data_IF_316061896518
#
_entry.id   IF_316061896518
#
_cell.length_a   1.000
_cell.length_b   1.000
_cell.length_c   1.000
_cell.angle_alpha   90.00
_cell.angle_beta   90.00
_cell.angle_gamma   90.00
#
_symmetry.space_group_name_H-M   'P 1'
#
loop_
_entity.id
_entity.type
_entity.pdbx_description
1 polymer ?
#
# COMPACT_ATOMS: atom_id res chain seq x y z
N UNK A 1 -8.39 12.97 -21.96
CA UNK A 1 -9.52 11.60 -22.77
C UNK A 1 -9.21 11.02 -23.55
N UNK A 2 -8.54 9.40 -22.99
CA UNK A 2 -8.30 8.40 -24.08
C UNK A 2 -9.56 7.36 -24.21
N UNK A 3 -9.99 7.81 -25.13
CA UNK A 3 -10.94 6.85 -25.57
C UNK A 3 -10.13 5.29 -26.33
N UNK A 4 -10.85 4.28 -25.24
CA UNK A 4 -10.47 3.07 -26.01
C UNK A 4 -11.87 2.61 -27.23
N UNK A 5 -11.46 3.16 -28.09
CA UNK A 5 -12.43 2.36 -29.66
C UNK A 5 -12.48 0.89 -29.73
N UNK A 6 -13.91 0.39 -29.46
CA UNK A 6 -13.99 -1.23 -29.85
C UNK A 6 -13.82 -1.17 -31.77
N UNK A 7 -13.48 -1.91 -31.94
CA UNK A 7 -13.46 -2.58 -33.47
C UNK A 7 -14.43 -3.42 -33.65
N UNK A 8 -15.60 -3.66 -34.25
CA UNK A 8 -16.18 -4.84 -34.88
C UNK A 8 -15.48 -6.07 -34.84
N UNK A 9 -14.18 -6.12 -35.21
CA UNK A 9 -13.11 -7.13 -35.38
C UNK A 9 -12.17 -7.38 -34.82
N UNK A 10 -12.41 -7.17 -33.43
CA UNK A 10 -11.89 -7.54 -31.90
C UNK A 10 -10.39 -6.92 -32.02
N UNK A 11 -9.88 -6.32 -33.13
CA UNK A 11 -8.39 -5.32 -33.13
C UNK A 11 -8.52 -4.25 -32.58
N UNK A 12 -8.08 -3.89 -31.20
CA UNK A 12 -7.89 -2.60 -30.75
C UNK A 12 -6.91 -1.53 -31.63
N UNK A 13 -7.04 -0.82 -32.92
CA UNK A 13 -6.08 0.32 -33.36
C UNK A 13 -6.24 1.73 -32.53
N UNK A 14 -5.09 2.08 -31.98
CA UNK A 14 -5.19 3.41 -31.30
C UNK A 14 -4.12 4.34 -32.36
N UNK A 15 -4.51 5.52 -32.47
CA UNK A 15 -3.97 6.24 -33.20
C UNK A 15 -2.78 7.25 -32.55
N UNK A 16 -1.58 6.75 -33.00
CA UNK A 16 -0.13 7.02 -31.91
C UNK A 16 0.49 8.85 -32.45
N UNK A 17 -0.36 9.25 -32.75
CA UNK A 17 0.37 10.31 -33.57
C UNK A 17 0.98 11.72 -32.08
N UNK A 18 1.13 11.03 -30.76
CA UNK A 18 1.74 12.50 -29.85
C UNK A 18 2.23 11.67 -28.77
N UNK A 19 2.51 10.25 -28.54
CA UNK A 19 3.11 10.02 -27.09
C UNK A 19 4.07 9.06 -27.52
N UNK A 20 5.41 9.71 -26.14
CA UNK A 20 6.47 8.99 -26.09
C UNK A 20 6.19 8.26 -24.25
N UNK A 21 4.71 8.07 -24.13
CA UNK A 21 4.74 7.82 -22.73
C UNK A 21 4.15 6.10 -23.11
N UNK A 22 3.64 5.92 -24.03
CA UNK A 22 2.38 4.46 -24.09
C UNK A 22 2.77 3.15 -24.15
N UNK A 23 4.11 2.90 -23.43
CA UNK A 23 4.75 1.96 -23.01
C UNK A 23 4.16 1.17 -21.90
N UNK A 24 3.56 2.29 -20.90
CA UNK A 24 2.79 1.83 -19.40
C UNK A 24 1.86 1.67 -19.25
N UNK A 25 0.71 2.62 -20.27
CA UNK A 25 -0.87 2.44 -19.95
C UNK A 25 -1.02 0.84 -21.09
N UNK A 26 0.05 0.72 -21.96
CA UNK A 26 -0.35 -0.61 -23.01
C UNK A 26 -0.22 -1.82 -21.98
N UNK A 27 0.84 -1.63 -20.90
CA UNK A 27 1.41 -2.67 -19.74
C UNK A 27 0.50 -3.08 -18.86
N UNK A 28 -0.23 -1.98 -18.61
CA UNK A 28 -1.21 -1.84 -17.20
C UNK A 28 -2.71 -2.56 -18.05
N UNK A 29 -3.00 -2.31 -18.96
CA UNK A 29 -4.04 -3.49 -19.58
C UNK A 29 -3.65 -4.43 -20.14
N UNK A 30 -2.73 -5.20 -19.93
CA UNK A 30 -2.08 -6.72 -20.31
C UNK A 30 -2.21 -7.42 -19.22
N UNK A 31 -1.53 -6.78 -18.29
CA UNK A 31 -1.51 -7.58 -17.00
C UNK A 31 -2.61 -7.69 -15.43
N UNK A 32 -3.50 -7.03 -16.54
CA UNK A 32 -5.25 -7.37 -16.10
C UNK A 32 -6.12 -8.29 -16.83
N UNK A 33 -5.43 -9.18 -18.05
CA UNK A 33 -6.23 -9.82 -18.57
C UNK A 33 -6.38 -11.16 -18.46
N UNK A 34 -6.31 -11.62 -17.13
CA UNK A 34 -6.61 -12.79 -16.15
C UNK A 34 -7.88 -12.74 -15.89
N UNK A 35 -8.43 -11.19 -15.74
CA UNK A 35 -10.34 -11.40 -15.68
C UNK A 35 -10.56 -10.24 -16.27
N UNK A 36 -10.94 -10.08 -17.35
CA UNK A 36 -11.99 -9.40 -18.16
C UNK A 36 -12.91 -8.37 -17.35
N UNK A 37 -12.81 -7.58 -16.52
CA UNK A 37 -13.18 -6.45 -15.52
C UNK A 37 -12.92 -5.44 -16.77
N UNK A 38 -13.50 -5.06 -17.63
CA UNK A 38 -13.30 -3.45 -18.50
C UNK A 38 -13.83 -2.25 -17.64
N UNK A 39 -12.22 -1.77 -17.28
CA UNK A 39 -12.80 -0.39 -16.49
C UNK A 39 -13.14 0.94 -17.48
N UNK A 40 -14.86 0.49 -17.40
CA UNK A 40 -15.89 1.42 -18.55
C UNK A 40 -15.59 2.85 -18.44
N UNK A 41 -15.51 2.90 -16.91
CA UNK A 41 -16.01 4.71 -16.46
C UNK A 41 -14.21 4.73 -15.56
N UNK A 42 -13.45 4.75 -15.69
CA UNK A 42 -12.35 5.14 -14.22
C UNK A 42 -11.95 6.15 -15.20
N UNK A 43 -11.72 7.31 -14.75
CA UNK A 43 -11.01 8.39 -15.27
C UNK A 43 -9.50 8.31 -14.63
N UNK A 44 -8.87 7.98 -15.94
CA UNK A 44 -7.57 8.48 -15.90
C UNK A 44 -6.75 10.00 -15.65
N UNK A 45 -6.04 9.99 -14.90
CA UNK A 45 -5.42 11.51 -14.48
C UNK A 45 -4.01 11.14 -14.43
N UNK A 46 -3.09 12.04 -15.19
CA UNK A 46 -1.79 12.08 -15.20
C UNK A 46 -1.04 13.30 -14.32
N UNK A 47 -0.81 13.39 -13.42
CA UNK A 47 0.09 14.03 -12.96
C UNK A 47 1.61 14.93 -14.22
N UNK A 48 0.73 15.96 -14.90
CA UNK A 48 1.52 16.39 -15.67
C UNK A 48 2.78 16.74 -15.58
N UNK A 49 3.79 16.91 -16.13
CA UNK A 49 5.25 17.64 -15.52
C UNK A 49 5.29 18.85 -15.07
N UNK A 50 5.59 19.08 -13.92
CA UNK A 50 5.49 20.54 -13.31
C UNK A 50 3.93 20.47 -12.11
N UNK A 51 3.08 19.66 -12.23
CA UNK A 51 2.17 19.55 -11.40
C UNK A 51 2.47 17.97 -10.23
N UNK A 52 2.35 19.20 -9.35
CA UNK A 52 2.68 18.39 -8.24
C UNK A 52 1.34 17.43 -7.34
N UNK A 53 -0.04 18.05 -8.04
CA UNK A 53 -0.97 17.63 -7.14
C UNK A 53 -2.12 17.02 -7.91
N UNK A 54 -2.73 15.50 -7.95
CA UNK A 54 -3.49 14.70 -8.64
C UNK A 54 -4.13 14.49 -7.65
N UNK A 55 -5.43 14.75 -8.05
CA UNK A 55 -6.87 14.05 -7.54
C UNK A 55 -7.79 13.61 -8.21
N UNK A 56 -8.33 12.42 -7.47
CA UNK A 56 -9.82 11.49 -8.53
C UNK A 56 -10.85 12.11 -8.32
N UNK A 57 -11.93 11.48 -8.26
CA UNK A 57 -12.97 11.69 -8.65
C UNK A 57 -13.83 11.27 -7.09
N UNK A 58 -15.11 10.96 -6.68
CA UNK A 58 -16.10 10.27 -6.42
C UNK A 58 -16.12 8.73 -6.82
N UNK A 59 -15.04 8.12 -7.62
CA UNK A 59 -15.44 7.21 -8.44
C UNK A 59 -14.12 6.49 -8.78
N UNK A 60 -13.90 5.27 -8.93
CA UNK A 60 -12.95 4.35 -9.54
C UNK A 60 -11.89 5.58 -10.72
N UNK A 61 -10.94 5.95 -10.07
CA UNK A 61 -9.92 6.68 -10.82
C UNK A 61 -8.52 5.71 -10.92
N UNK A 62 -7.78 6.24 -12.29
CA UNK A 62 -6.38 5.77 -12.19
C UNK A 62 -5.50 6.96 -12.17
N UNK A 63 -4.49 7.27 -10.83
CA UNK A 63 -4.02 8.21 -10.75
C UNK A 63 -2.32 7.63 -11.17
N UNK A 64 -1.81 8.43 -11.94
CA UNK A 64 -0.05 8.56 -12.49
C UNK A 64 0.51 9.58 -11.77
N UNK A 65 1.92 9.19 -11.09
CA UNK A 65 2.42 10.53 -10.79
C UNK A 65 3.22 10.78 -12.09
N UNK A 66 4.11 10.96 -11.48
CA UNK A 66 6.13 11.31 -12.20
C UNK A 66 7.28 11.37 -11.76
N UNK A 67 8.02 11.94 -12.32
CA UNK A 67 9.62 11.29 -11.27
C UNK A 67 9.73 12.68 -10.34
N UNK A 68 9.26 13.36 -9.99
CA UNK A 68 9.04 14.74 -8.75
C UNK A 68 7.93 13.76 -7.77
N UNK A 69 8.40 14.59 -6.74
CA UNK A 69 7.10 14.54 -5.70
C UNK A 69 5.74 15.46 -5.83
N UNK A 70 4.75 14.17 -5.76
CA UNK A 70 3.64 14.07 -6.36
C UNK A 70 2.51 14.25 -4.92
N UNK A 71 1.65 14.80 -4.71
CA UNK A 71 0.33 14.66 -3.82
C UNK A 71 -0.55 14.15 -4.70
N UNK A 72 -1.51 12.85 -4.28
CA UNK A 72 -2.52 12.33 -4.80
C UNK A 72 -3.18 12.10 -3.93
N UNK A 73 -4.57 12.09 -4.51
CA UNK A 73 -5.92 11.62 -3.51
C UNK A 73 -6.81 11.10 -4.39
N UNK A 74 -7.19 9.92 -3.90
CA UNK A 74 -8.37 9.18 -4.86
C UNK A 74 -9.59 9.87 -4.50
N UNK A 75 -10.17 10.09 -3.22
CA UNK A 75 -11.20 10.60 -2.70
C UNK A 75 -11.96 9.35 -2.08
N UNK A 76 -13.24 9.48 -2.97
CA UNK A 76 -13.84 7.77 -2.79
C UNK A 76 -14.05 7.10 -4.35
N UNK A 77 -14.08 5.88 -4.14
CA UNK A 77 -13.88 4.74 -5.15
C UNK A 77 -12.64 3.47 -4.90
N UNK A 78 -13.03 2.76 -5.71
CA UNK A 78 -11.84 1.88 -5.64
C UNK A 78 -10.79 2.41 -7.08
N UNK A 79 -10.14 2.92 -6.05
CA UNK A 79 -8.80 3.57 -6.92
C UNK A 79 -7.36 2.70 -7.51
N UNK A 80 -6.89 3.28 -8.04
CA UNK A 80 -5.11 2.83 -8.62
C UNK A 80 -4.60 4.13 -8.56
N UNK A 81 -3.40 4.34 -7.62
CA UNK A 81 -2.53 5.35 -7.66
C UNK A 81 -1.15 4.50 -7.57
N UNK A 82 -0.35 5.14 -8.65
CA UNK A 82 0.83 5.07 -8.74
C UNK A 82 1.77 6.09 -9.05
N UNK A 83 2.61 6.91 -7.59
CA UNK A 83 3.62 7.14 -7.21
C UNK A 83 4.69 7.64 -8.50
N UNK A 84 4.95 6.37 -8.56
CA UNK A 84 6.45 6.20 -9.47
C UNK A 84 7.19 6.29 -8.99
N UNK A 85 8.31 7.71 -8.76
CA UNK A 85 9.23 7.90 -8.63
C UNK A 85 9.59 9.59 -7.69
N UNK A 86 10.16 10.13 -6.34
CA UNK A 86 10.08 11.10 -6.17
C UNK A 86 9.46 10.23 -4.85
N UNK A 87 9.58 11.62 -3.40
CA UNK A 87 9.12 11.78 -2.37
C UNK A 87 7.64 12.09 -2.27
N UNK A 88 6.72 10.62 -2.59
CA UNK A 88 5.21 10.76 -3.18
C UNK A 88 4.29 11.18 -1.32
N UNK A 89 3.51 11.62 -1.49
CA UNK A 89 2.17 11.68 -0.61
C UNK A 89 0.75 11.25 -1.34
N UNK A 90 0.67 9.67 -0.72
CA UNK A 90 -0.66 9.34 -1.63
C UNK A 90 -1.83 8.95 -0.54
N UNK A 91 -2.90 9.77 -0.93
CA UNK A 91 -3.85 9.08 -0.06
C UNK A 91 -4.91 8.53 -0.87
N UNK A 92 -5.57 7.25 -0.67
CA UNK A 92 -6.52 6.76 -0.72
C UNK A 92 -8.17 7.34 -0.86
N UNK A 93 -8.30 7.07 0.64
CA UNK A 93 -9.16 7.83 1.11
C UNK A 93 -10.41 7.03 1.76
N UNK A 94 -11.64 6.83 0.67
CA UNK A 94 -12.71 5.69 0.82
C UNK A 94 -13.05 5.00 -0.09
N UNK A 95 -12.24 3.62 -0.20
CA UNK A 95 -12.88 2.56 -1.01
C UNK A 95 -11.73 1.49 -0.79
N UNK A 96 -11.83 -0.11 -1.31
CA UNK A 96 -10.89 -0.54 -1.91
C UNK A 96 -10.05 -0.24 -2.91
N UNK A 97 -8.32 0.56 -2.21
CA UNK A 97 -7.81 1.37 -2.99
C UNK A 97 -6.64 0.14 -3.45
N UNK A 98 -5.81 0.42 -4.24
CA UNK A 98 -4.32 0.20 -4.61
C UNK A 98 -3.65 0.87 -5.08
N UNK A 99 -2.43 1.11 -3.94
CA UNK A 99 -1.51 2.19 -3.60
C UNK A 99 -0.02 1.54 -3.77
N UNK A 100 0.63 2.39 -4.83
CA UNK A 100 2.36 2.14 -4.92
C UNK A 100 2.58 3.32 -5.16
N UNK A 101 3.46 3.79 -3.92
CA UNK A 101 4.79 4.74 -4.00
C UNK A 101 5.56 4.57 -5.00
N UNK A 102 6.60 3.83 -4.75
CA UNK A 102 7.93 3.49 -5.91
C UNK A 102 9.05 3.63 -5.44
N UNK A 103 9.82 4.77 -6.15
CA UNK A 103 11.07 4.94 -5.54
C UNK A 103 11.66 6.65 -5.03
N UNK A 104 11.64 6.26 -3.77
CA UNK A 104 11.87 7.51 -2.79
C UNK A 104 11.05 6.93 -1.35
N UNK A 105 11.39 8.36 -0.33
CA UNK A 105 10.89 8.16 0.69
C UNK A 105 9.46 8.75 0.58
N UNK A 106 8.14 7.85 0.48
CA UNK A 106 6.85 7.80 0.73
C UNK A 106 6.01 7.96 1.88
N UNK A 107 4.91 8.68 0.95
CA UNK A 107 3.88 8.83 2.73
C UNK A 107 2.64 8.55 2.22
N UNK A 108 2.05 6.99 2.60
CA UNK A 108 1.19 6.09 1.62
C UNK A 108 0.11 6.15 3.21
N UNK A 109 -1.28 6.66 2.63
CA UNK A 109 -2.39 6.46 3.55
C UNK A 109 -3.62 5.87 2.67
N UNK A 110 -3.93 4.65 3.02
CA UNK A 110 -4.80 3.87 2.35
C UNK A 110 -6.77 4.47 3.21
N UNK A 111 -6.96 4.57 4.13
CA UNK A 111 -7.75 5.28 4.29
C UNK A 111 -8.74 4.48 5.45
N UNK A 112 -10.02 4.33 4.49
CA UNK A 112 -11.25 3.38 4.60
C UNK A 112 -11.50 2.21 4.05
N UNK A 113 -11.92 1.23 4.70
CA UNK A 113 -12.13 -0.09 3.65
C UNK A 113 -10.50 -0.92 3.75
N UNK A 114 -10.64 -2.26 3.10
CA UNK A 114 -9.37 -2.79 3.06
C UNK A 114 -8.60 -2.39 1.89
N UNK A 115 -7.30 -2.21 1.81
CA UNK A 115 -6.28 -1.35 0.64
C UNK A 115 -5.48 -2.45 0.47
N UNK A 116 -5.00 -2.18 -0.79
CA UNK A 116 -3.31 -3.06 -1.43
C UNK A 116 -2.59 -1.84 -1.68
N UNK A 117 -1.00 -2.50 -0.61
CA UNK A 117 -0.23 -0.71 -0.59
C UNK A 117 1.32 -1.51 -0.51
N UNK A 118 1.42 -0.52 -1.55
CA UNK A 118 3.21 -1.30 -1.81
C UNK A 118 4.00 0.10 -1.83
N UNK A 119 4.99 0.25 -0.47
CA UNK A 119 5.94 0.81 -0.41
C UNK A 119 6.87 0.82 -1.74
N UNK A 120 7.60 -0.30 -1.85
CA UNK A 120 8.44 -0.36 -2.38
C UNK A 120 10.03 -0.08 -2.30
N UNK A 121 10.68 0.84 -2.68
CA UNK A 121 12.42 1.04 -2.45
C UNK A 121 12.13 2.43 -2.20
N UNK A 122 12.75 2.95 -0.62
CA UNK A 122 12.79 4.21 0.24
C UNK A 122 12.61 4.00 1.64
N UNK A 123 12.37 4.70 2.05
CA UNK A 123 11.93 4.67 3.59
C UNK A 123 10.79 5.66 3.78
N UNK A 124 9.41 4.52 3.92
CA UNK A 124 8.29 4.44 3.32
C UNK A 124 7.19 4.99 5.12
N UNK A 125 6.86 5.43 4.66
CA UNK A 125 5.80 5.93 6.09
C UNK A 125 4.20 5.75 5.59
N UNK A 126 3.58 4.57 5.96
CA UNK A 126 2.65 3.79 5.43
C UNK A 126 1.42 3.55 6.31
N UNK A 127 -0.01 3.88 6.20
CA UNK A 127 -0.94 3.67 7.29
C UNK A 127 -2.04 2.65 6.76
N UNK A 128 -1.93 1.53 6.79
CA UNK A 128 -3.21 1.03 5.99
C UNK A 128 -4.76 1.85 6.33
N UNK A 129 -5.11 1.90 7.69
CA UNK A 129 -6.15 2.75 8.05
C UNK A 129 -7.34 1.79 8.71
N UNK A 130 -8.51 1.69 8.22
CA UNK A 130 -9.52 1.30 8.26
C UNK A 130 -9.59 -0.14 7.45
N UNK A 131 -10.19 -1.04 8.24
CA UNK A 131 -10.31 -2.20 7.32
C UNK A 131 -9.51 -3.36 7.41
N UNK A 132 -9.56 -4.41 6.20
CA UNK A 132 -8.27 -5.75 6.38
C UNK A 132 -7.57 -5.42 5.05
N UNK A 133 -6.21 -4.60 5.53
CA UNK A 133 -5.76 -4.55 4.77
C UNK A 133 -3.71 -5.04 4.39
N UNK A 134 -3.47 -5.01 3.28
CA UNK A 134 -2.31 -5.58 2.85
C UNK A 134 -1.59 -4.29 2.62
N UNK A 135 -0.18 -4.90 3.08
CA UNK A 135 0.77 -3.52 3.21
C UNK A 135 2.20 -4.15 3.07
N UNK A 136 2.81 -4.18 2.11
CA UNK A 136 3.90 -4.23 1.94
C UNK A 136 5.02 -3.08 1.69
N UNK A 137 5.91 -2.96 2.41
CA UNK A 137 7.37 -2.02 3.02
C UNK A 137 7.83 -2.19 1.73
N UNK A 138 9.15 -2.85 1.33
CA UNK A 138 9.64 -3.30 0.28
C UNK A 138 11.07 -2.92 0.69
N UNK A 139 12.09 -2.23 0.27
CA UNK A 139 13.44 -2.45 0.86
C UNK A 139 13.69 -0.60 1.16
N UNK A 140 14.10 -0.84 2.44
CA UNK A 140 14.62 0.34 3.61
C UNK A 140 14.33 0.36 4.57
N UNK A 141 14.47 1.18 5.85
CA UNK A 141 13.56 1.36 6.96
C UNK A 141 12.50 2.23 6.43
N UNK A 142 11.49 1.15 7.15
CA UNK A 142 10.04 1.30 6.75
C UNK A 142 9.17 1.78 8.17
N UNK A 143 8.12 2.47 8.35
CA UNK A 143 7.22 2.29 9.35
C UNK A 143 5.93 2.34 8.72
N UNK A 144 5.28 1.18 9.27
CA UNK A 144 4.11 0.67 8.86
C UNK A 144 3.13 0.88 9.93
N UNK A 145 1.96 1.29 9.95
CA UNK A 145 0.49 1.32 10.75
C UNK A 145 -0.11 0.63 10.36
N UNK A 146 -0.77 -0.84 10.75
CA UNK A 146 -1.78 -1.34 10.04
C UNK A 146 -3.19 -0.67 10.01
N UNK A 147 -3.72 -0.32 11.38
CA UNK A 147 -4.74 0.46 11.85
C UNK A 147 -5.79 -0.59 12.44
N UNK A 148 -6.85 -0.45 12.18
CA UNK A 148 -8.13 -1.31 12.49
C UNK A 148 -8.54 -2.42 11.51
N UNK A 149 -8.33 -3.05 11.81
CA UNK A 149 -9.11 -4.28 11.31
C UNK A 149 -8.04 -5.72 11.19
N UNK A 150 -8.53 -6.88 10.44
CA UNK A 150 -7.37 -7.83 9.92
C UNK A 150 -6.04 -7.94 9.03
N UNK A 151 -5.53 -7.38 9.43
CA UNK A 151 -4.01 -6.53 8.34
C UNK A 151 -2.97 -8.09 8.00
N UNK A 152 -2.46 -8.03 7.22
CA UNK A 152 -1.71 -8.56 6.69
C UNK A 152 -0.22 -7.00 6.48
N UNK A 153 0.84 -7.57 7.04
CA UNK A 153 2.23 -6.70 6.88
C UNK A 153 3.17 -7.67 6.68
N UNK A 154 3.91 -6.98 5.51
CA UNK A 154 5.21 -7.95 5.26
C UNK A 154 6.55 -6.40 5.18
N UNK A 155 7.20 -5.66 5.90
CA UNK A 155 7.98 -4.77 5.95
C UNK A 155 9.28 -5.53 4.87
N UNK A 156 10.08 -6.21 4.71
CA UNK A 156 10.64 -6.03 3.79
C UNK A 156 12.11 -6.49 3.49
N UNK A 157 12.55 -5.64 3.05
CA UNK A 157 14.44 -5.47 3.85
C UNK A 157 14.58 -4.01 4.70
N UNK A 158 15.59 -3.80 5.65
CA UNK A 158 15.93 -2.83 6.64
C UNK A 158 15.18 -2.84 7.89
N UNK A 159 15.51 -1.88 8.60
CA UNK A 159 15.36 -2.07 10.28
C UNK A 159 14.08 -0.98 10.19
N UNK A 160 13.36 -1.67 9.95
CA UNK A 160 11.50 -1.26 10.07
C UNK A 160 11.20 -1.44 11.60
N UNK A 161 9.98 -0.93 11.42
CA UNK A 161 9.33 0.14 12.53
C UNK A 161 7.98 -0.32 11.91
N UNK A 162 7.08 -1.28 12.81
CA UNK A 162 5.85 -2.01 12.67
C UNK A 162 4.75 -1.76 14.01
N UNK A 163 3.63 -1.17 13.63
CA UNK A 163 2.48 -1.42 14.78
C UNK A 163 1.36 -2.25 13.85
N UNK A 164 0.92 -3.55 14.18
CA UNK A 164 -0.22 -3.92 13.73
C UNK A 164 -1.56 -2.85 14.03
N UNK A 165 -2.03 -3.21 15.02
CA UNK A 165 -3.02 -1.96 15.59
C UNK A 165 -3.94 -2.69 16.07
N UNK A 166 -5.48 -2.54 15.93
CA UNK A 166 -6.37 -3.42 16.41
C UNK A 166 -6.69 -4.17 15.23
N UNK A 167 -7.12 -5.68 15.42
CA UNK A 167 -7.54 -6.72 14.67
C UNK A 167 -6.59 -7.80 15.09
N UNK A 168 -6.93 -8.99 14.30
CA UNK A 168 -6.27 -9.88 14.29
C UNK A 168 -5.25 -9.55 13.15
N UNK A 169 -3.92 -9.50 13.23
CA UNK A 169 -2.92 -9.18 12.36
C UNK A 169 -1.79 -10.42 12.02
N UNK A 170 -1.42 -10.42 10.86
CA UNK A 170 -0.11 -11.38 10.06
C UNK A 170 0.93 -10.18 9.85
N UNK A 171 1.76 -10.72 10.47
CA UNK A 171 3.09 -9.39 10.55
C UNK A 171 4.23 -10.48 10.42
N UNK A 172 5.03 -9.35 9.43
CA UNK A 172 6.17 -9.98 9.10
C UNK A 172 7.65 -9.42 8.99
N UNK A 173 8.53 -9.32 9.37
CA UNK A 173 9.46 -8.46 9.91
C UNK A 173 10.54 -8.35 8.57
N UNK A 174 10.97 -9.28 8.38
CA UNK A 174 11.86 -9.52 7.04
C UNK A 174 13.22 -9.83 7.46
N UNK A 175 14.35 -9.43 6.60
CA UNK A 175 15.83 -9.64 7.24
C UNK A 175 15.99 -8.07 7.96
N UNK A 176 17.24 -7.88 8.79
CA UNK A 176 17.74 -6.85 9.35
C UNK A 176 17.04 -6.83 10.87
N UNK A 177 17.07 -5.87 11.92
CA UNK A 177 17.20 -5.68 12.83
C UNK A 177 15.22 -4.85 13.30
N UNK A 178 14.50 -5.40 13.20
CA UNK A 178 12.98 -4.72 13.00
C UNK A 178 12.33 -4.62 15.00
N UNK A 179 11.32 -3.72 14.74
CA UNK A 179 10.69 -3.53 15.84
C UNK A 179 9.62 -3.45 15.56
N UNK A 180 8.57 -4.51 16.40
CA UNK A 180 7.17 -4.50 16.11
C UNK A 180 6.50 -4.62 17.64
N UNK A 181 5.29 -3.89 17.09
CA UNK A 181 4.09 -4.32 18.32
C UNK A 181 2.88 -4.51 17.47
N UNK A 182 2.07 -5.31 18.45
CA UNK A 182 1.02 -6.44 17.70
C UNK A 182 0.08 -5.19 17.84
N UNK A 183 0.05 -4.51 18.77
CA UNK A 183 -1.40 -3.34 19.20
C UNK A 183 -0.66 -1.57 19.06
N UNK A 184 -1.44 -1.14 19.42
CA UNK A 184 -1.51 -0.16 19.67
C UNK A 184 -0.47 0.41 21.08
N UNK A 185 0.31 1.53 20.72
CA UNK A 185 1.73 1.85 21.98
C UNK A 185 1.52 2.41 22.84
N UNK A 186 -0.11 2.92 22.86
CA UNK A 186 -0.44 3.69 24.46
C UNK A 186 -1.58 2.60 24.41
N UNK A 187 -2.16 1.60 23.78
CA UNK A 187 -3.27 1.53 25.33
C UNK A 187 -2.62 -0.01 25.87
N UNK A 188 -2.90 0.13 26.89
CA UNK A 188 -2.78 -1.25 27.47
C UNK A 188 -4.27 -1.89 27.91
N UNK A 189 -4.67 -2.06 26.81
CA UNK A 189 -6.08 -2.42 26.48
C UNK A 189 -6.12 -3.74 25.33
N UNK A 190 -5.87 -4.66 25.52
CA UNK A 190 -6.15 -5.89 24.74
C UNK A 190 -7.04 -5.62 23.47
N UNK A 191 -6.80 -5.98 22.50
CA UNK A 191 -8.60 -5.55 21.46
C UNK A 191 -8.68 -6.82 21.34
N UNK A 192 -8.50 -8.17 21.95
CA UNK A 192 -9.23 -9.29 22.31
C UNK A 192 -8.31 -10.52 20.88
N UNK A 193 -8.00 -9.69 19.83
CA UNK A 193 -7.71 -10.29 18.91
C UNK A 193 -6.26 -11.05 19.07
N UNK A 194 -5.95 -12.10 18.09
CA UNK A 194 -4.59 -12.94 17.94
C UNK A 194 -4.00 -12.58 16.85
N UNK A 195 -3.15 -12.10 17.39
CA UNK A 195 -1.79 -11.64 16.11
C UNK A 195 -1.13 -12.71 15.56
N UNK A 196 -0.32 -12.58 14.53
CA UNK A 196 0.76 -13.77 13.90
C UNK A 196 1.84 -13.27 14.05
N UNK A 197 3.17 -13.18 14.16
CA UNK A 197 4.51 -12.61 14.43
C UNK A 197 4.97 -13.26 13.43
N UNK A 198 5.80 -12.93 12.74
CA UNK A 198 7.37 -13.53 11.81
C UNK A 198 8.26 -12.92 11.77
N UNK A 199 9.27 -13.27 12.47
CA UNK A 199 10.57 -11.48 13.00
C UNK A 199 10.94 -11.43 11.66
N UNK A 200 11.51 -12.85 11.82
CA UNK A 200 12.52 -13.04 10.22
C UNK A 200 14.08 -13.23 10.76
N UNK A 201 15.15 -12.43 9.71
CA UNK A 201 16.17 -12.56 10.54
C UNK A 201 16.69 -11.25 10.73
N UNK A 202 17.08 -11.40 11.71
CA UNK A 202 17.90 -10.04 12.86
C UNK A 202 17.91 -10.02 13.96
N UNK A 203 17.98 -9.37 14.85
CA UNK A 203 17.99 -9.14 16.45
C UNK A 203 16.60 -8.27 16.61
N UNK A 204 15.22 -8.89 16.63
CA UNK A 204 14.47 -8.33 16.37
C UNK A 204 13.24 -8.10 18.02
N UNK A 205 12.71 -6.95 18.20
CA UNK A 205 12.44 -6.77 19.31
C UNK A 205 10.83 -6.61 19.15
N UNK A 206 9.89 -7.37 19.65
CA UNK A 206 8.79 -7.99 19.60
C UNK A 206 7.58 -7.46 20.96
N UNK A 207 7.29 -6.40 20.92
CA UNK A 207 6.15 -5.88 21.59
C UNK A 207 4.42 -6.59 21.88
N UNK A 208 4.18 -7.66 22.67
CA UNK A 208 3.06 -8.20 22.73
C UNK A 208 2.23 -7.86 23.98
N UNK A 209 0.75 -8.09 23.71
CA UNK A 209 -0.03 -7.77 24.59
C UNK A 209 -0.64 -9.33 25.12
N UNK A 210 -0.13 -10.03 26.21
CA UNK A 210 -0.46 -10.74 26.34
C UNK A 210 -1.47 -11.75 27.67
N UNK A 211 -1.91 -10.68 28.11
CA UNK A 211 -2.91 -11.32 28.86
C UNK A 211 -3.86 -11.18 29.14
N UNK A 212 -4.81 -11.21 27.62
CA UNK A 212 -6.08 -11.29 26.88
C UNK A 212 -6.05 -12.32 25.62
N UNK A 213 -5.57 -11.68 24.49
CA UNK A 213 -4.53 -12.15 23.27
C UNK A 213 -3.69 -13.34 23.41
N UNK A 214 -3.90 -14.32 22.64
CA UNK A 214 -3.06 -15.49 22.75
C UNK A 214 -2.21 -15.33 21.37
N UNK A 215 -1.59 -14.12 20.80
CA UNK A 215 -0.56 -13.93 20.22
C UNK A 215 0.38 -15.04 19.67
N UNK A 216 0.90 -15.20 18.78
CA UNK A 216 1.93 -16.40 17.79
C UNK A 216 2.66 -15.58 17.50
N UNK A 217 4.03 -15.85 18.29
CA UNK A 217 5.46 -15.09 17.88
C UNK A 217 5.91 -16.49 17.37
N UNK A 218 7.04 -16.25 16.39
CA UNK A 218 7.62 -17.25 15.65
C UNK A 218 8.97 -17.67 16.83
N UNK A 219 9.64 -18.32 16.63
CA UNK A 219 10.82 -18.80 17.38
C UNK A 219 12.19 -17.78 16.61
N UNK A 220 11.99 -17.54 16.14
CA UNK A 220 13.36 -16.58 15.24
C UNK A 220 13.11 -15.18 15.66
N UNK A 221 11.78 -14.56 16.44
CA UNK A 221 11.98 -13.00 17.46
C UNK A 221 13.20 -13.47 18.52
N UNK A 222 13.69 -12.61 19.08
CA UNK A 222 15.06 -12.84 19.98
C UNK A 222 14.53 -12.03 20.87
N UNK A 223 13.49 -11.02 20.87
CA UNK A 223 13.63 -9.99 22.26
C UNK A 223 12.07 -10.16 22.86
N UNK A 224 11.34 -10.51 23.61
CA UNK A 224 10.11 -10.82 22.93
C UNK A 224 9.49 -9.69 24.51
N UNK A 225 8.94 -8.45 24.57
CA UNK A 225 8.11 -7.82 25.66
C UNK A 225 7.16 -8.01 25.69
N UNK A 226 6.75 -8.51 27.42
CA UNK A 226 5.09 -8.54 27.45
C UNK A 226 4.57 -7.81 27.93
N UNK A 227 3.61 -6.69 27.90
CA UNK A 227 2.91 -6.17 28.62
C UNK A 227 1.81 -6.24 29.59
#
# INVERSE_FOLDING_TARGET
MIKCLKSDKGILSMNLSNYRIMGLVTLLCILFSSSYHIITNAETTMCEDGKRTCMGSEKMDVLIGNKETNKMNGLQGSDYILGLSGNDNIIGDNGTDSLIGGIGDDVIDGGGSGDSILGNTGNDNITGGLGADEIIGGEGNDTILGGAGPDTIITGQGNDFIVGGHGADEISGGPDDDIIYTSDRNTTESDGAKDIVNCGEGNDNVWINTSIDKDEVSSDCEFIHKG
#
